data_IF_981144616532
#
_entry.id   IF_981144616532
#
_cell.length_a   1.000
_cell.length_b   1.000
_cell.length_c   1.000
_cell.angle_alpha   90.00
_cell.angle_beta   90.00
_cell.angle_gamma   90.00
#
_symmetry.space_group_name_H-M   'P 1'
#
loop_
_entity.id
_entity.type
_entity.pdbx_description
1 polymer ?
#
# COMPACT_ATOMS: atom_id res chain seq x y z
N UNK A 1 -48.95 -6.72 2.07
CA UNK A 1 -47.72 -6.69 3.04
C UNK A 1 -46.02 -7.18 2.57
N UNK A 2 -45.61 -6.24 1.38
CA UNK A 2 -44.29 -6.72 0.84
C UNK A 2 -43.68 -5.80 0.42
N UNK A 3 -44.79 -4.69 -0.09
CA UNK A 3 -44.30 -3.13 -0.40
C UNK A 3 -43.54 -2.41 0.33
N UNK A 4 -44.01 -2.53 1.52
CA UNK A 4 -43.30 -1.60 2.71
C UNK A 4 -42.15 -1.71 3.50
N UNK A 5 -41.64 -3.01 3.03
CA UNK A 5 -40.22 -3.56 3.43
C UNK A 5 -39.22 -3.73 1.71
N UNK A 6 -39.68 -2.80 0.83
CA UNK A 6 -38.86 -2.38 0.12
C UNK A 6 -38.58 -0.51 -0.05
N UNK A 7 -39.14 0.10 1.13
CA UNK A 7 -38.74 1.43 0.83
C UNK A 7 -38.17 1.89 2.29
N UNK A 8 -37.65 0.55 2.84
CA UNK A 8 -36.48 1.34 4.08
C UNK A 8 -34.77 0.78 3.19
N UNK A 9 -34.01 1.97 2.80
CA UNK A 9 -32.91 1.59 2.25
C UNK A 9 -32.18 0.79 3.39
N UNK A 10 -32.27 -0.65 2.86
CA UNK A 10 -31.06 -1.56 3.78
C UNK A 10 -29.76 -0.34 3.54
N UNK A 11 -29.48 0.00 4.78
CA UNK A 11 -27.90 0.61 4.69
C UNK A 11 -27.00 -0.15 4.02
N UNK A 12 -26.76 0.46 2.69
CA UNK A 12 -25.79 -0.35 2.23
C UNK A 12 -24.41 0.01 2.90
N UNK A 13 -23.39 -0.74 2.87
CA UNK A 13 -21.93 -0.74 3.67
C UNK A 13 -21.39 0.33 3.27
N UNK A 14 -21.33 0.76 2.09
CA UNK A 14 -21.30 1.96 1.25
C UNK A 14 -22.02 3.53 2.43
N UNK A 15 -22.54 3.61 3.03
CA UNK A 15 -23.35 4.81 4.19
C UNK A 15 -22.20 4.76 5.49
N UNK A 16 -21.69 3.94 6.01
CA UNK A 16 -20.66 3.66 7.00
C UNK A 16 -19.63 4.81 7.03
N UNK A 17 -19.75 6.29 7.56
CA UNK A 17 -18.41 6.61 7.90
C UNK A 17 -17.38 5.77 8.37
N UNK A 18 -16.30 5.99 7.61
CA UNK A 18 -14.80 5.23 7.74
C UNK A 18 -14.14 5.91 9.64
N UNK A 19 -13.88 4.77 10.24
CA UNK A 19 -13.57 4.92 11.36
C UNK A 19 -12.07 6.42 10.92
N UNK A 20 -11.24 6.84 11.99
CA UNK A 20 -10.09 7.25 11.83
C UNK A 20 -9.19 6.10 11.24
N UNK A 21 -8.98 5.29 11.86
CA UNK A 21 -8.35 4.58 11.44
C UNK A 21 -8.44 3.56 10.23
N UNK A 22 -9.40 3.38 9.68
CA UNK A 22 -9.99 3.15 8.37
C UNK A 22 -9.55 4.30 7.13
N UNK A 23 -10.14 5.46 7.99
CA UNK A 23 -9.53 6.28 6.53
C UNK A 23 -7.87 7.03 6.65
N UNK A 24 -7.23 6.40 7.87
CA UNK A 24 -5.54 6.35 7.96
C UNK A 24 -5.00 5.23 6.74
N UNK A 25 -5.70 4.26 7.32
CA UNK A 25 -5.26 2.81 6.59
C UNK A 25 -5.37 3.36 5.05
N UNK A 26 -7.10 3.61 4.75
CA UNK A 26 -6.62 4.03 2.90
C UNK A 26 -6.05 5.26 2.59
N UNK A 27 -5.86 6.12 3.23
CA UNK A 27 -4.98 7.38 2.62
C UNK A 27 -3.27 6.55 2.81
N UNK A 28 -2.70 5.46 3.32
CA UNK A 28 -1.34 5.27 3.79
C UNK A 28 -1.57 3.97 2.67
N UNK A 29 -2.95 3.04 2.30
CA UNK A 29 -2.66 2.36 1.34
C UNK A 29 -2.83 2.75 -0.15
N UNK A 30 -3.50 4.08 -0.41
CA UNK A 30 -3.03 5.22 -1.75
C UNK A 30 -1.96 4.77 -2.22
N UNK A 31 -1.41 5.89 -1.05
CA UNK A 31 0.05 6.58 -0.74
C UNK A 31 1.57 5.56 -1.40
N UNK A 32 1.23 4.15 -0.57
CA UNK A 32 2.45 3.44 -0.66
C UNK A 32 2.33 2.93 -2.45
N UNK A 33 0.61 2.79 -2.69
CA UNK A 33 0.53 2.27 -4.45
C UNK A 33 0.86 3.68 -5.49
N UNK A 34 0.54 4.80 -5.31
CA UNK A 34 1.21 5.84 -5.59
C UNK A 34 2.50 5.49 -5.83
N UNK A 35 3.86 5.30 -4.59
CA UNK A 35 5.32 5.23 -4.85
C UNK A 35 5.44 4.61 -5.77
N UNK A 36 5.26 3.05 -5.62
CA UNK A 36 5.36 2.05 -6.15
C UNK A 36 5.10 2.39 -7.35
N UNK A 37 4.05 2.30 -8.04
CA UNK A 37 3.72 2.90 -9.49
C UNK A 37 4.60 3.67 -9.70
N UNK A 38 4.82 4.63 -9.34
CA UNK A 38 6.13 5.99 -9.98
C UNK A 38 7.46 5.02 -9.71
N UNK A 39 7.56 4.36 -8.79
CA UNK A 39 9.13 3.44 -8.91
C UNK A 39 8.89 2.59 -10.19
N UNK A 40 7.68 2.16 -10.81
CA UNK A 40 8.15 1.08 -11.75
C UNK A 40 8.15 1.70 -12.78
N UNK A 41 7.56 2.99 -13.33
CA UNK A 41 7.75 3.84 -14.58
C UNK A 41 8.84 4.24 -14.39
N UNK A 42 9.55 4.66 -13.45
CA UNK A 42 11.04 5.28 -13.25
C UNK A 42 11.38 4.22 -14.07
N UNK A 43 11.86 3.25 -13.71
CA UNK A 43 12.33 1.99 -13.59
C UNK A 43 12.67 1.82 -15.22
N UNK A 44 11.05 1.32 -15.28
CA UNK A 44 11.01 1.34 -16.95
C UNK A 44 11.50 2.10 -18.45
N UNK A 45 11.50 3.32 -17.59
CA UNK A 45 11.94 4.24 -18.69
C UNK A 45 13.38 4.37 -18.45
N UNK A 46 14.28 3.41 -17.85
CA UNK A 46 15.89 3.45 -17.76
C UNK A 46 16.15 4.63 -16.84
N UNK A 47 15.52 5.16 -16.05
CA UNK A 47 16.19 6.27 -14.59
C UNK A 47 16.24 5.34 -13.50
N UNK A 48 17.11 4.66 -13.71
CA UNK A 48 17.09 3.76 -12.13
C UNK A 48 17.77 4.22 -10.66
N UNK A 49 18.34 5.35 -11.25
CA UNK A 49 18.59 6.38 -10.12
C UNK A 49 17.90 6.58 -9.03
N UNK A 50 16.34 7.17 -8.85
CA UNK A 50 15.77 6.85 -7.67
C UNK A 50 14.55 5.70 -6.94
N UNK A 51 15.22 4.55 -7.52
CA UNK A 51 14.25 3.51 -6.99
C UNK A 51 14.42 3.51 -5.50
N UNK A 52 15.77 3.84 -4.70
CA UNK A 52 16.19 3.44 -3.70
C UNK A 52 15.01 4.65 -2.82
N UNK A 53 15.23 5.77 -3.27
CA UNK A 53 14.32 6.97 -2.46
C UNK A 53 12.75 6.49 -2.50
N UNK A 54 12.22 5.82 -3.57
CA UNK A 54 10.50 5.65 -3.25
C UNK A 54 10.47 4.25 -2.94
N UNK A 55 11.61 3.22 -2.87
CA UNK A 55 11.39 1.92 -1.76
C UNK A 55 11.79 2.72 -0.10
N UNK A 56 12.47 3.46 0.07
CA UNK A 56 12.32 4.17 1.71
C UNK A 56 11.05 4.85 1.75
N UNK A 57 10.42 5.41 0.48
CA UNK A 57 9.19 6.14 1.22
C UNK A 57 8.02 4.93 1.09
N UNK A 58 7.61 4.54 -0.06
CA UNK A 58 7.14 3.44 0.61
C UNK A 58 7.05 2.56 1.52
N UNK A 59 8.77 2.30 2.49
CA UNK A 59 8.39 1.46 3.82
C UNK A 59 7.88 2.22 5.08
N UNK A 60 8.13 3.45 4.83
CA UNK A 60 7.11 4.24 5.91
C UNK A 60 6.14 4.13 5.57
N UNK A 61 5.07 4.21 5.05
CA UNK A 61 3.25 3.78 4.56
C UNK A 61 3.22 2.53 4.93
N UNK A 62 3.74 1.63 4.47
CA UNK A 62 3.69 0.38 4.67
C UNK A 62 4.02 -0.07 6.22
N UNK A 63 5.07 0.47 7.13
CA UNK A 63 5.08 0.32 8.57
C UNK A 63 3.68 1.17 9.18
N UNK A 64 3.28 1.73 8.72
CA UNK A 64 2.41 2.54 8.96
C UNK A 64 0.85 1.55 8.92
N UNK A 65 0.96 1.39 8.05
CA UNK A 65 -0.25 -0.21 7.23
C UNK A 65 -0.12 -1.82 8.58
N UNK A 66 0.98 -1.60 8.85
CA UNK A 66 1.36 -2.25 9.29
C UNK A 66 0.95 -2.54 11.20
N UNK A 67 1.18 -1.56 11.45
CA UNK A 67 0.75 -0.74 12.55
C UNK A 67 -0.86 -0.78 12.43
N UNK A 68 -1.58 -0.17 11.72
CA UNK A 68 -2.89 -0.18 11.58
C UNK A 68 -3.82 -1.76 11.87
N UNK A 69 -2.91 -2.58 10.71
CA UNK A 69 -3.76 -4.08 10.71
C UNK A 69 -3.38 -4.60 12.18
N UNK A 70 -2.39 -4.02 12.83
CA UNK A 70 -2.43 -5.11 14.24
C UNK A 70 -2.87 -4.42 15.53
N UNK A 71 -2.74 -3.24 15.41
CA UNK A 71 -3.46 -2.25 16.26
C UNK A 71 -4.66 -1.49 16.35
N UNK A 72 -4.76 -1.13 15.17
CA UNK A 72 -5.59 0.11 14.82
C UNK A 72 -6.79 -0.93 14.66
N UNK A 73 -8.34 -0.46 14.94
CA UNK A 73 -9.70 -0.66 14.82
C UNK A 73 -10.14 -0.08 13.44
N UNK A 74 -10.05 -1.15 12.75
CA UNK A 74 -10.19 -2.03 11.30
C UNK A 74 -11.06 -2.88 11.26
N UNK A 75 -12.43 -3.16 10.33
CA UNK A 75 -12.92 -3.52 9.98
C UNK A 75 -12.65 -4.51 9.69
N UNK A 76 -12.89 -6.36 10.21
CA UNK A 76 -11.91 -7.32 10.18
C UNK A 76 -12.10 -7.71 8.58
N UNK A 77 -13.05 -7.61 7.93
CA UNK A 77 -12.68 -7.81 6.78
C UNK A 77 -11.72 -6.97 6.01
N UNK A 78 -11.76 -5.80 6.32
CA UNK A 78 -10.65 -4.71 5.95
C UNK A 78 -8.74 -5.20 6.25
N UNK A 79 -9.24 -5.74 7.70
CA UNK A 79 -8.08 -6.18 7.97
C UNK A 79 -7.35 -7.84 7.44
N UNK A 80 -8.63 -8.66 7.03
CA UNK A 80 -8.11 -9.60 6.34
C UNK A 80 -7.49 -9.20 5.25
N UNK A 81 -8.07 -8.58 4.32
CA UNK A 81 -7.99 -7.76 3.14
C UNK A 81 -6.35 -7.42 3.04
N UNK A 82 -6.47 -6.54 4.01
CA UNK A 82 -4.91 -5.62 4.60
C UNK A 82 -3.43 -6.91 4.35
N UNK A 83 -3.75 -8.14 5.31
CA UNK A 83 -2.54 -9.34 5.64
C UNK A 83 -2.36 -9.44 4.13
N UNK A 84 -3.40 -10.18 3.51
CA UNK A 84 -3.44 -10.78 1.94
C UNK A 84 -2.57 -9.53 1.36
N UNK A 85 -2.89 -8.31 0.77
CA UNK A 85 -2.76 -6.93 0.11
C UNK A 85 -0.99 -6.92 0.62
N UNK A 86 -0.92 -6.81 1.97
CA UNK A 86 0.70 -5.99 2.10
C UNK A 86 1.79 -7.47 1.78
N UNK A 87 1.75 -8.30 1.57
CA UNK A 87 2.70 -9.39 1.26
C UNK A 87 2.77 -8.94 -0.46
N UNK A 88 2.03 -8.83 -1.31
CA UNK A 88 2.31 -8.36 -2.37
C UNK A 88 2.81 -7.17 -2.58
N UNK A 89 3.06 -6.02 -2.00
CA UNK A 89 3.62 -5.04 -1.66
C UNK A 89 4.73 -4.54 -1.15
N UNK A 90 5.26 -6.10 0.04
CA UNK A 90 6.52 -6.87 0.90
C UNK A 90 7.44 -7.55 -0.59
N UNK A 91 7.10 -7.92 -1.60
CA UNK A 91 7.75 -8.65 -2.85
C UNK A 91 8.22 -7.83 -3.65
N UNK A 92 7.31 -6.56 -4.46
CA UNK A 92 7.44 -5.92 -5.12
C UNK A 92 8.43 -4.65 -4.42
N UNK A 93 8.48 -4.51 -2.73
CA UNK A 93 9.63 -3.81 -2.19
C UNK A 93 10.98 -4.36 -2.00
N UNK A 94 11.13 -5.87 -1.95
CA UNK A 94 12.50 -6.70 -1.86
C UNK A 94 12.91 -6.55 -3.21
N UNK A 95 12.33 -7.06 -4.23
CA UNK A 95 12.74 -6.16 -5.40
C UNK A 95 13.46 -5.06 -6.08
N UNK A 96 12.73 -4.28 -5.43
CA UNK A 96 13.09 -2.84 -5.66
C UNK A 96 14.46 -2.81 -4.52
N UNK A 97 14.50 -3.42 -3.50
CA UNK A 97 15.83 -3.11 -2.75
C UNK A 97 16.82 -3.79 -2.93
N UNK A 98 16.40 -5.05 -3.89
CA UNK A 98 17.85 -5.60 -4.56
C UNK A 98 18.22 -4.67 -5.78
N UNK A 99 17.02 -4.71 -6.81
CA UNK A 99 18.00 -3.24 -7.29
C UNK A 99 18.62 -1.99 -7.48
N UNK A 100 18.20 -1.25 -6.05
CA UNK A 100 18.78 -0.35 -5.53
C UNK A 100 20.17 -0.85 -5.13
N UNK A 101 20.41 -2.24 -4.10
CA UNK A 101 21.73 -2.52 -4.00
C UNK A 101 22.44 -3.01 -5.05
N UNK A 102 22.37 -4.08 -6.54
CA UNK A 102 22.72 -4.56 -7.13
C UNK A 102 23.42 -3.10 -7.68
N UNK A 103 22.70 -2.20 -7.76
CA UNK A 103 23.80 -0.28 -8.52
C UNK A 103 24.41 -0.27 -7.62
N UNK A 104 25.14 -0.28 -6.97
CA UNK A 104 25.99 -0.15 -5.68
C UNK A 104 26.97 -0.76 -6.27
N UNK A 105 27.17 -2.35 -6.12
CA UNK A 105 28.11 -2.83 -6.74
C UNK A 105 28.99 -2.73 -7.73
N UNK A 106 27.75 -2.54 -8.97
CA UNK A 106 28.28 -1.90 -9.98
C UNK A 106 28.75 -0.23 -10.22
N UNK A 107 28.65 0.29 -9.38
CA UNK A 107 29.70 1.52 -9.54
C UNK A 107 30.64 1.37 -9.27
N UNK A 108 31.30 0.56 -7.86
CA UNK A 108 32.78 0.12 -7.23
C UNK A 108 33.93 -0.79 -8.29
N UNK A 109 33.01 -1.12 -9.40
CA UNK A 109 34.50 -1.92 -10.20
C UNK A 109 34.55 -0.56 -11.96
N UNK A 110 35.00 0.28 -11.09
CA UNK A 110 36.19 1.20 -12.37
C UNK A 110 37.02 0.88 -11.85
N UNK A 111 38.07 -0.02 -12.94
CA UNK A 111 39.64 0.11 -12.58
C UNK A 111 40.64 1.24 -12.71
#
# INVERSE_FOLDING_TARGET
MLVDRLRKPTPTDKDRSLTTDEALFDYFWQRTYQIVMTAIKQTDGGKRGPIQRYYRQAMIYLEGLELLTRHGRLDPKLREQAKLGMGSFFKILAEMHLIATQQKKKKIVVP
#
